data_IF_232437946177
#
_entry.id   IF_232437946177
#
_cell.length_a   1.000
_cell.length_b   1.000
_cell.length_c   1.000
_cell.angle_alpha   90.00
_cell.angle_beta   90.00
_cell.angle_gamma   90.00
#
_symmetry.space_group_name_H-M   'P 1'
#
loop_
_entity.id
_entity.type
_entity.pdbx_description
1 polymer ?
#
# COMPACT_ATOMS: atom_id res chain seq x y z
N UNK A 1 -13.05 -22.53 5.61
CA UNK A 1 -11.55 -22.90 4.70
C UNK A 1 -10.33 -22.90 5.05
N UNK A 2 -9.56 -23.38 5.25
CA UNK A 2 -7.45 -22.93 5.07
C UNK A 2 -6.99 -22.20 4.36
N UNK A 3 -7.04 -20.79 4.72
CA UNK A 3 -6.51 -20.08 3.80
C UNK A 3 -4.76 -19.87 4.09
N UNK A 4 -3.84 -19.98 3.51
CA UNK A 4 -2.80 -20.09 3.94
C UNK A 4 -2.22 -18.66 3.05
N UNK A 5 -1.40 -17.42 3.55
CA UNK A 5 -0.91 -16.46 2.72
C UNK A 5 0.71 -16.40 3.02
N UNK A 6 1.89 -16.73 2.16
CA UNK A 6 2.58 -16.57 1.96
C UNK A 6 3.26 -15.15 1.25
N UNK A 7 4.26 -14.10 1.74
CA UNK A 7 4.70 -13.13 1.83
C UNK A 7 6.10 -12.66 1.61
N UNK A 8 6.91 -12.64 1.19
CA UNK A 8 7.91 -11.58 1.14
C UNK A 8 8.10 -10.29 1.64
N UNK A 9 8.80 -9.25 2.13
CA UNK A 9 8.96 -8.71 2.28
C UNK A 9 8.57 -7.81 3.34
N UNK A 10 7.84 -9.30 4.33
CA UNK A 10 7.51 -8.62 5.21
C UNK A 10 8.29 -8.29 6.73
N UNK A 11 8.08 -7.04 7.29
CA UNK A 11 9.04 -6.79 8.20
C UNK A 11 8.48 -5.88 9.17
N UNK A 12 9.04 -5.71 10.45
CA UNK A 12 8.42 -4.92 11.68
C UNK A 12 7.89 -3.41 11.22
N UNK A 13 8.63 -2.93 10.04
CA UNK A 13 8.45 -1.72 10.21
C UNK A 13 7.91 -1.12 8.24
N UNK A 14 7.53 -2.47 7.35
CA UNK A 14 7.00 -3.19 6.49
C UNK A 14 5.45 -1.82 6.67
N UNK A 15 5.18 -1.59 5.73
CA UNK A 15 3.67 -0.84 5.51
C UNK A 15 2.45 -1.90 5.00
N UNK A 16 2.45 -1.20 3.51
CA UNK A 16 1.26 -2.17 2.95
C UNK A 16 0.82 -3.85 2.48
N UNK A 17 1.81 -4.48 2.07
CA UNK A 17 1.94 -5.75 2.61
C UNK A 17 1.56 -6.33 4.02
N UNK A 18 2.18 -5.43 5.13
CA UNK A 18 1.52 -6.30 6.52
C UNK A 18 0.46 -5.63 6.78
N UNK A 19 0.13 -4.90 6.44
CA UNK A 19 -1.27 -4.26 6.55
C UNK A 19 -2.10 -4.71 5.71
N UNK A 20 -2.28 -5.35 4.47
CA UNK A 20 -3.49 -6.27 3.71
C UNK A 20 -3.27 -7.50 4.51
N UNK A 21 -2.21 -8.17 4.62
CA UNK A 21 -2.10 -9.55 5.59
C UNK A 21 -2.88 -9.49 6.94
N UNK A 22 -2.69 -8.05 7.62
CA UNK A 22 -3.54 -8.56 8.85
C UNK A 22 -4.93 -8.12 8.84
N UNK A 23 -5.32 -7.15 7.89
CA UNK A 23 -6.48 -6.62 7.58
C UNK A 23 -7.39 -8.16 6.68
N UNK A 24 -7.31 -8.69 5.71
CA UNK A 24 -7.17 -9.59 5.31
C UNK A 24 -7.37 -11.07 6.31
N UNK A 25 -6.30 -11.25 6.98
CA UNK A 25 -6.54 -12.33 8.10
C UNK A 25 -7.58 -12.02 9.78
N UNK A 26 -7.67 -11.15 9.80
CA UNK A 26 -8.64 -10.67 10.64
C UNK A 26 -9.93 -11.21 10.15
N UNK A 27 -10.34 -10.74 8.83
CA UNK A 27 -11.54 -10.54 7.93
C UNK A 27 -12.19 -11.82 8.13
N UNK A 28 -10.71 -12.97 7.66
CA UNK A 28 -11.09 -14.08 7.41
C UNK A 28 -11.20 -15.37 8.48
N UNK A 29 -10.64 -14.71 9.70
CA UNK A 29 -10.90 -15.37 10.88
C UNK A 29 -12.18 -14.84 11.57
N UNK A 30 -12.73 -13.47 11.40
CA UNK A 30 -14.11 -13.31 11.60
C UNK A 30 -15.59 -13.97 11.03
N UNK A 31 -15.28 -14.88 9.89
CA UNK A 31 -15.83 -15.34 9.14
C UNK A 31 -15.99 -16.82 9.21
N UNK A 32 -15.03 -17.13 10.52
CA UNK A 32 -15.05 -18.77 10.81
C UNK A 32 -13.78 -19.63 9.75
N UNK A 33 -12.77 -18.95 9.41
CA UNK A 33 -11.92 -19.54 8.45
C UNK A 33 -10.68 -19.50 8.95
N UNK A 34 -9.66 -20.50 9.05
CA UNK A 34 -8.62 -20.53 9.51
C UNK A 34 -7.34 -19.75 8.23
N UNK A 35 -7.09 -18.67 8.93
CA UNK A 35 -5.76 -18.31 8.37
C UNK A 35 -4.27 -18.42 8.79
N UNK A 36 -3.66 -18.42 8.21
CA UNK A 36 -2.16 -19.37 8.46
C UNK A 36 -0.97 -18.31 7.58
N UNK A 37 -0.09 -16.98 7.61
CA UNK A 37 0.71 -16.40 7.08
C UNK A 37 2.24 -16.61 7.47
N UNK A 38 3.14 -16.92 6.02
CA UNK A 38 4.20 -17.66 6.64
C UNK A 38 4.74 -16.20 5.88
N UNK A 39 5.88 -15.81 6.40
CA UNK A 39 6.83 -14.70 6.42
C UNK A 39 8.27 -14.89 7.02
N UNK A 40 9.17 -14.01 6.08
CA UNK A 40 10.73 -14.12 6.73
C UNK A 40 10.60 -13.49 7.58
N UNK A 41 11.60 -14.65 8.84
CA UNK A 41 12.35 -13.78 9.74
C UNK A 41 14.12 -14.52 9.95
N UNK A 42 14.16 -14.38 11.28
CA UNK A 42 15.54 -15.09 11.12
C UNK A 42 15.51 -16.49 11.91
N UNK A 43 14.57 -17.26 12.46
CA UNK A 43 14.46 -18.49 12.85
C UNK A 43 12.75 -18.70 12.12
N UNK A 44 12.04 -19.98 12.75
CA UNK A 44 11.40 -21.00 12.59
C UNK A 44 10.68 -20.40 13.90
N UNK A 45 9.57 -19.42 13.83
CA UNK A 45 8.64 -19.16 15.47
C UNK A 45 7.04 -19.36 14.91
N UNK A 46 6.34 -19.56 15.13
CA UNK A 46 5.13 -19.89 15.42
C UNK A 46 3.84 -18.59 16.44
N UNK A 47 3.26 -17.87 16.11
CA UNK A 47 2.66 -17.28 17.08
C UNK A 47 0.77 -16.91 16.58
N UNK A 48 -0.02 -17.14 17.43
CA UNK A 48 -1.41 -16.85 17.43
C UNK A 48 -1.62 -15.38 16.96
N UNK A 49 -2.02 -14.79 16.67
CA UNK A 49 -2.95 -13.62 16.56
C UNK A 49 -4.17 -13.36 16.25
N UNK A 50 -4.92 -12.05 16.63
CA UNK A 50 -6.12 -12.12 16.22
C UNK A 50 -6.31 -12.21 14.22
N UNK A 51 -5.14 -11.85 13.72
CA UNK A 51 -5.36 -12.24 12.31
C UNK A 51 -5.14 -13.26 11.94
N UNK A 52 -4.98 -14.23 12.67
CA UNK A 52 -4.47 -15.87 12.74
C UNK A 52 -3.37 -16.56 12.76
N UNK A 53 -2.82 -17.50 12.46
CA UNK A 53 -1.51 -17.64 12.97
C UNK A 53 -0.02 -17.50 12.06
N UNK A 54 0.70 -17.24 12.50
CA UNK A 54 1.36 -16.30 12.15
C UNK A 54 2.96 -17.14 12.18
N UNK A 55 3.42 -17.42 10.94
CA UNK A 55 4.89 -18.55 11.01
C UNK A 55 6.07 -17.61 10.38
N UNK A 56 7.14 -17.56 10.84
CA UNK A 56 8.37 -17.02 10.07
C UNK A 56 9.38 -18.05 9.74
N UNK A 57 9.33 -18.02 8.73
CA UNK A 57 10.94 -18.86 7.97
C UNK A 57 11.94 -18.42 8.11
N UNK A 58 13.35 -18.78 8.18
CA UNK A 58 14.62 -18.74 8.06
C UNK A 58 14.52 -18.09 6.38
N UNK A 59 15.59 -17.01 6.54
CA UNK A 59 15.63 -15.77 5.04
C UNK A 59 16.42 -15.22 5.14
N UNK A 60 17.00 -14.79 3.88
CA UNK A 60 18.05 -13.88 3.69
C UNK A 60 17.75 -12.59 3.42
N UNK A 61 18.59 -11.48 4.38
CA UNK A 61 18.35 -10.26 4.02
C UNK A 61 18.78 -9.56 2.75
N UNK A 62 17.89 -8.78 2.60
CA UNK A 62 18.43 -8.23 1.19
C UNK A 62 19.41 -7.15 1.92
N UNK A 63 20.28 -6.77 1.04
CA UNK A 63 21.36 -6.01 1.02
C UNK A 63 20.85 -4.57 0.71
N UNK A 64 21.56 -3.69 1.46
CA UNK A 64 20.43 -1.69 1.14
C UNK A 64 18.90 -2.01 1.37
N UNK A 65 18.29 -2.97 1.69
CA UNK A 65 16.60 -2.56 1.40
C UNK A 65 16.01 -2.48 3.00
N UNK A 66 17.10 -1.98 3.73
CA UNK A 66 16.76 -1.11 4.89
C UNK A 66 16.05 -2.72 5.97
N UNK A 67 16.56 -3.37 6.09
CA UNK A 67 15.91 -4.71 6.65
C UNK A 67 14.99 -6.06 6.15
N UNK A 68 14.68 -5.61 4.59
CA UNK A 68 13.65 -6.51 4.27
C UNK A 68 14.00 -7.94 3.93
N UNK A 69 13.63 -8.94 4.41
CA UNK A 69 14.36 -10.58 4.05
C UNK A 69 12.99 -11.14 2.88
N UNK A 70 13.61 -12.08 2.41
CA UNK A 70 13.09 -13.31 1.17
C UNK A 70 13.34 -14.50 2.02
N UNK A 71 12.16 -15.28 1.55
CA UNK A 71 12.58 -16.67 1.50
C UNK A 71 12.60 -17.52 0.42
N UNK A 72 14.58 -18.05 0.51
CA UNK A 72 14.75 -18.60 -0.57
C UNK A 72 14.43 -19.68 -0.51
N UNK A 73 14.40 -20.64 0.41
CA UNK A 73 13.89 -21.64 -0.08
C UNK A 73 12.88 -22.57 0.13
N UNK A 74 12.02 -22.94 -1.44
CA UNK A 74 10.96 -23.52 -1.26
C UNK A 74 10.46 -25.00 -0.79
N UNK A 75 11.80 -25.31 -0.33
CA UNK A 75 11.66 -26.36 0.30
C UNK A 75 11.04 -26.90 1.47
N UNK A 76 11.10 -25.88 2.04
CA UNK A 76 10.94 -25.53 3.95
C UNK A 76 9.05 -25.16 3.74
N UNK A 77 8.73 -24.22 2.32
CA UNK A 77 7.67 -23.97 2.45
C UNK A 77 6.72 -25.38 1.89
N UNK A 78 7.11 -25.97 0.95
CA UNK A 78 6.61 -26.47 0.62
C UNK A 78 6.29 -27.67 1.60
N UNK A 79 7.40 -28.29 2.67
CA UNK A 79 7.00 -28.95 3.75
C UNK A 79 5.75 -28.78 4.70
N UNK A 80 5.93 -27.30 5.09
CA UNK A 80 4.95 -26.77 5.88
C UNK A 80 3.60 -26.54 4.65
N UNK A 81 3.62 -26.15 3.58
CA UNK A 81 2.50 -26.51 3.19
C UNK A 81 1.59 -27.74 2.74
N UNK A 82 2.40 -28.52 2.76
CA UNK A 82 2.18 -30.21 3.28
C UNK A 82 1.26 -30.54 4.41
N UNK A 83 1.69 -29.83 5.58
CA UNK A 83 1.42 -30.29 6.75
C UNK A 83 0.51 -29.94 7.01
N UNK A 84 0.09 -27.97 6.78
CA UNK A 84 -1.07 -27.20 6.90
C UNK A 84 -2.61 -27.26 5.79
N UNK A 85 -2.25 -28.53 4.88
CA UNK A 85 -3.30 -28.56 3.87
C UNK A 85 -4.18 -27.44 3.79
N UNK A 86 -3.47 -26.64 2.80
CA UNK A 86 -4.28 -25.44 2.51
C UNK A 86 -5.64 -25.79 1.55
N UNK A 87 -6.49 -25.26 1.72
CA UNK A 87 -7.72 -25.49 0.91
C UNK A 87 -7.79 -24.34 -0.35
N UNK A 88 -6.53 -22.87 -0.19
CA UNK A 88 -6.20 -21.65 -0.92
C UNK A 88 -5.11 -21.67 -0.67
N UNK A 89 -4.12 -20.83 -1.67
CA UNK A 89 -2.36 -20.67 -1.39
C UNK A 89 -3.02 -19.01 -2.07
N UNK A 90 -2.47 -18.27 -0.93
CA UNK A 90 -2.31 -16.71 -1.43
C UNK A 90 -0.82 -16.56 -1.56
N UNK A 91 -0.36 -15.30 -2.52
CA UNK A 91 1.35 -15.27 -2.23
C UNK A 91 1.29 -13.91 -3.21
N UNK A 92 2.18 -13.11 -1.68
CA UNK A 92 2.57 -11.85 -2.51
C UNK A 92 4.19 -11.65 -2.32
N UNK A 93 4.31 -12.50 -3.34
CA UNK A 93 5.90 -12.54 -4.34
C UNK A 93 5.94 -13.23 -5.39
N UNK A 94 6.49 -12.39 -6.35
CA UNK A 94 6.56 -12.50 -8.11
C UNK A 94 7.55 -13.26 -8.16
N UNK A 95 8.92 -13.13 -7.51
CA UNK A 95 10.51 -13.73 -7.99
C UNK A 95 9.88 -15.28 -6.90
N UNK A 96 10.65 -14.54 -5.89
CA UNK A 96 11.44 -16.53 -5.04
C UNK A 96 10.13 -17.37 -4.97
N UNK A 97 8.79 -16.54 -4.64
CA UNK A 97 7.66 -17.54 -4.31
C UNK A 97 6.68 -18.47 -5.16
N UNK A 98 7.15 -17.77 -6.54
CA UNK A 98 6.65 -17.75 -8.04
C UNK A 98 6.56 -19.37 -8.42
N UNK A 99 7.50 -20.45 -7.73
CA UNK A 99 7.30 -21.64 -8.23
C UNK A 99 6.59 -22.35 -7.35
N UNK A 100 6.31 -21.78 -6.37
CA UNK A 100 5.00 -22.55 -5.31
C UNK A 100 3.66 -22.48 -6.14
N UNK A 101 3.50 -21.28 -6.79
CA UNK A 101 1.99 -21.45 -7.40
C UNK A 101 1.79 -22.71 -8.23
N UNK A 102 3.01 -22.94 -9.13
CA UNK A 102 2.78 -23.96 -9.92
C UNK A 102 2.61 -25.36 -9.07
N UNK A 103 3.76 -25.54 -8.19
CA UNK A 103 3.68 -26.75 -6.79
C UNK A 103 2.11 -26.77 -6.94
N UNK A 104 1.18 -25.88 -6.40
CA UNK A 104 0.30 -25.54 -5.34
C UNK A 104 -1.19 -26.44 -6.63
N UNK A 105 -0.82 -25.90 -8.28
CA UNK A 105 -1.90 -26.53 -8.86
C UNK A 105 -1.18 -28.32 -9.38
N UNK A 106 -0.30 -28.24 -9.06
CA UNK A 106 -0.10 -30.05 -9.45
C UNK A 106 -0.79 -31.19 -8.39
N UNK A 107 -1.39 -29.87 -7.35
CA UNK A 107 -2.12 -30.74 -6.29
C UNK A 107 -3.62 -30.94 -5.85
N UNK A 108 -3.98 -29.52 -7.10
CA UNK A 108 -5.72 -28.86 -7.17
C UNK A 108 -5.95 -28.43 -5.70
N UNK A 109 -4.06 -27.43 -5.04
CA UNK A 109 -4.55 -26.40 -4.51
C UNK A 109 -4.63 -24.93 -5.31
N UNK A 110 -5.90 -24.12 -5.56
CA UNK A 110 -6.16 -23.16 -5.73
C UNK A 110 -5.41 -22.21 -5.21
N UNK A 111 -4.13 -21.20 -6.08
CA UNK A 111 -3.37 -20.24 -5.82
C UNK A 111 -3.56 -19.39 -6.45
N UNK A 112 -3.85 -18.27 -6.09
CA UNK A 112 -3.50 -17.00 -6.21
C UNK A 112 -1.95 -15.86 -5.97
N UNK A 113 -1.88 -15.13 -6.70
CA UNK A 113 -0.61 -14.36 -6.41
C UNK A 113 -1.25 -12.68 -6.60
N UNK A 114 -0.70 -12.09 -5.30
CA UNK A 114 -0.71 -10.29 -5.72
C UNK A 114 0.20 -9.86 -6.27
N UNK A 115 0.07 -9.13 -7.24
CA UNK A 115 1.01 -7.94 -7.52
C UNK A 115 1.21 -6.76 -7.03
N UNK A 116 2.19 -6.33 -5.95
CA UNK A 116 1.80 -5.66 -5.44
C UNK A 116 2.61 -4.24 -5.83
N UNK A 117 3.92 -4.52 -6.95
CA UNK A 117 4.43 -3.33 -7.63
C UNK A 117 4.53 -3.73 -9.42
N UNK A 118 4.61 -2.95 -9.89
CA UNK A 118 4.97 -3.10 -11.62
C UNK A 118 6.21 -3.26 -11.49
N UNK A 119 6.39 -4.14 -12.28
CA UNK A 119 8.06 -4.90 -12.53
C UNK A 119 8.65 -3.44 -13.74
N UNK A 120 7.14 -3.17 -14.61
CA UNK A 120 8.43 -2.47 -15.77
C UNK A 120 7.96 -0.93 -14.86
N UNK A 121 7.60 -0.45 -13.67
CA UNK A 121 7.94 1.05 -13.05
C UNK A 121 9.41 1.11 -12.32
N UNK A 122 9.38 -0.42 -11.62
CA UNK A 122 10.21 -0.69 -11.05
C UNK A 122 11.82 -0.69 -12.03
N UNK A 123 11.94 -1.53 -12.86
CA UNK A 123 12.60 -1.68 -14.30
C UNK A 123 13.19 0.03 -14.80
N UNK A 124 12.29 0.84 -14.93
CA UNK A 124 12.50 2.13 -15.74
C UNK A 124 13.29 2.94 -14.56
N UNK A 125 12.47 2.67 -12.99
CA UNK A 125 13.04 3.86 -12.23
C UNK A 125 14.72 3.17 -11.52
N UNK A 126 15.31 2.07 -11.98
CA UNK A 126 16.59 1.32 -11.84
C UNK A 126 17.83 1.17 -12.80
N UNK A 127 17.05 1.01 -13.69
CA UNK A 127 17.99 0.85 -15.16
C UNK A 127 17.62 2.12 -16.22
N UNK A 128 18.49 2.16 -17.12
CA UNK A 128 18.79 2.96 -17.94
C UNK A 128 18.12 2.83 -19.56
N UNK A 129 17.62 1.57 -19.19
CA UNK A 129 17.84 0.68 -20.46
C UNK A 129 16.10 -0.17 -19.93
N UNK A 130 15.43 -0.09 -21.23
CA UNK A 130 13.91 -1.05 -21.39
C UNK A 130 14.18 -2.49 -21.09
N UNK A 131 13.47 -2.80 -20.25
CA UNK A 131 13.42 -4.39 -19.40
C UNK A 131 12.24 -4.89 -20.44
N UNK A 132 11.32 -4.18 -21.30
CA UNK A 132 9.71 -4.61 -21.19
C UNK A 132 9.56 -5.94 -21.81
N UNK A 133 10.43 -6.52 -22.69
CA UNK A 133 10.85 -8.02 -22.98
C UNK A 133 10.79 -9.23 -21.84
N UNK A 134 11.83 -8.57 -20.60
CA UNK A 134 11.95 -8.91 -19.87
C UNK A 134 10.91 -9.77 -18.67
N UNK A 135 9.96 -8.12 -18.55
CA UNK A 135 9.03 -8.44 -17.68
C UNK A 135 8.03 -8.73 -18.07
N UNK A 136 7.68 -8.60 -19.50
CA UNK A 136 6.50 -9.85 -20.16
C UNK A 136 6.69 -10.69 -20.45
N UNK A 137 7.99 -11.67 -20.80
CA UNK A 137 8.40 -13.06 -20.45
C UNK A 137 8.10 -13.61 -18.73
N UNK A 138 8.49 -12.50 -17.68
CA UNK A 138 8.15 -13.33 -16.66
C UNK A 138 7.01 -13.05 -15.99
N UNK A 139 6.48 -12.05 -16.37
CA UNK A 139 4.74 -12.09 -16.01
C UNK A 139 3.74 -13.40 -16.87
N UNK A 140 3.98 -12.84 -18.02
CA UNK A 140 3.23 -14.57 -18.54
C UNK A 140 4.00 -15.94 -18.32
N UNK A 141 4.78 -16.07 -17.63
CA UNK A 141 5.34 -16.71 -16.63
C UNK A 141 4.86 -17.54 -15.49
N UNK A 142 4.36 -16.17 -14.86
CA UNK A 142 3.64 -15.61 -13.57
C UNK A 142 2.30 -15.89 -13.72
N UNK A 143 1.67 -15.67 -14.54
CA UNK A 143 -0.20 -15.54 -14.88
C UNK A 143 -0.11 -17.32 -15.27
N UNK A 144 0.71 -18.06 -16.09
CA UNK A 144 0.83 -19.24 -16.21
C UNK A 144 0.58 -20.19 -15.27
N UNK A 145 1.14 -20.00 -14.07
CA UNK A 145 1.31 -20.73 -12.97
C UNK A 145 0.42 -20.35 -11.60
N UNK A 146 -0.73 -19.33 -11.66
CA UNK A 146 -1.68 -19.43 -10.38
C UNK A 146 -2.77 -19.06 -11.06
N UNK A 147 -4.31 -19.84 -10.61
CA UNK A 147 -5.60 -19.77 -10.78
C UNK A 147 -5.65 -17.99 -10.90
N UNK A 148 -5.10 -16.98 -10.53
CA UNK A 148 -5.57 -15.90 -10.48
C UNK A 148 -4.44 -14.62 -10.33
N UNK A 149 -4.01 -13.85 -11.01
CA UNK A 149 -3.21 -13.01 -10.93
C UNK A 149 -4.23 -11.44 -9.94
N UNK A 150 -3.70 -11.09 -8.79
CA UNK A 150 -4.65 -10.37 -8.49
C UNK A 150 -3.23 -8.69 -8.48
N UNK A 151 -4.49 -8.15 -8.77
CA UNK A 151 -3.79 -6.42 -8.68
C UNK A 151 -5.09 -4.97 -8.25
N UNK A 152 -4.29 -4.47 -7.80
CA UNK A 152 -5.07 -3.25 -6.72
C UNK A 152 -6.16 -2.57 -7.75
N UNK A 153 -4.87 -2.13 -8.98
CA UNK A 153 -5.46 -0.98 -9.60
C UNK A 153 -5.67 -1.15 -10.99
N UNK A 154 -6.34 -0.31 -12.06
CA UNK A 154 -6.12 -0.22 -12.97
C UNK A 154 -4.83 0.01 -13.62
N UNK A 155 -3.88 1.17 -13.33
CA UNK A 155 -2.83 1.13 -13.07
C UNK A 155 -1.74 0.14 -13.10
N UNK A 156 -1.82 -0.67 -12.18
CA UNK A 156 -1.58 -2.19 -11.73
C UNK A 156 -1.95 -3.58 -12.63
N UNK A 157 -2.72 -2.83 -13.14
CA UNK A 157 -3.34 -4.33 -14.09
C UNK A 157 -2.81 -3.97 -15.36
N UNK A 158 -1.88 -2.79 -15.97
CA UNK A 158 -1.97 -2.55 -17.27
C UNK A 158 -0.61 -3.33 -18.02
N UNK A 159 0.55 -3.86 -17.10
CA UNK A 159 1.67 -4.81 -17.15
C UNK A 159 0.99 -5.92 -17.93
N UNK A 160 0.08 -6.25 -17.54
CA UNK A 160 -0.69 -7.95 -17.57
C UNK A 160 -1.88 -7.47 -18.59
N UNK A 161 -2.57 -6.62 -19.07
CA UNK A 161 -3.56 -6.28 -19.97
C UNK A 161 -2.65 -6.31 -21.21
N UNK A 162 -1.60 -5.91 -21.24
CA UNK A 162 -0.52 -5.40 -22.14
C UNK A 162 0.08 -6.93 -22.71
N UNK A 163 0.03 -7.95 -21.93
CA UNK A 163 0.11 -9.44 -22.11
C UNK A 163 -0.84 -10.16 -22.21
N UNK A 164 -2.48 -9.46 -22.22
CA UNK A 164 -3.07 -10.28 -22.66
C UNK A 164 -3.62 -11.75 -21.61
N UNK A 165 -3.28 -11.18 -20.34
CA UNK A 165 -3.33 -12.06 -19.22
C UNK A 165 -5.24 -12.73 -19.19
N UNK A 166 -5.29 -14.11 -18.96
CA UNK A 166 -6.91 -14.19 -19.19
C UNK A 166 -7.53 -14.69 -17.86
N UNK A 167 -6.26 -14.21 -16.98
CA UNK A 167 -6.85 -14.65 -15.37
C UNK A 167 -6.18 -13.59 -14.44
N UNK A 168 -6.16 -12.42 -14.97
CA UNK A 168 -6.32 -11.15 -14.26
C UNK A 168 -7.68 -10.84 -13.59
N UNK A 169 -7.39 -10.60 -12.12
CA UNK A 169 -8.71 -10.02 -11.18
C UNK A 169 -8.42 -8.99 -10.44
N UNK A 170 -9.08 -7.87 -10.49
CA UNK A 170 -8.49 -6.62 -9.70
C UNK A 170 -9.60 -6.76 -8.38
N UNK A 171 -9.10 -6.30 -7.17
CA UNK A 171 -9.38 -6.29 -5.83
C UNK A 171 -8.02 -5.08 -5.14
N UNK A 172 -8.96 -3.50 -5.35
CA UNK A 172 -8.49 -2.82 -4.80
C UNK A 172 -8.41 -3.23 -2.90
N UNK A 173 -7.44 -2.67 -2.45
CA UNK A 173 -7.02 -2.60 -0.81
C UNK A 173 -8.24 -1.42 -0.46
N UNK A 174 -8.25 -1.66 0.64
CA UNK A 174 -8.92 -0.79 1.43
C UNK A 174 -8.83 0.04 2.86
N UNK A 175 -9.50 0.81 2.91
CA UNK A 175 -8.83 1.61 4.31
C UNK A 175 -9.88 0.94 5.90
N UNK A 176 -9.10 0.76 6.84
CA UNK A 176 -9.95 0.98 8.32
C UNK A 176 -10.33 2.65 8.50
N UNK A 177 -11.96 2.87 8.42
CA UNK A 177 -13.04 4.13 8.23
C UNK A 177 -13.11 4.14 9.76
N UNK A 178 -12.39 2.97 10.71
CA UNK A 178 -13.21 3.38 12.02
C UNK A 178 -12.01 3.96 12.64
N UNK A 179 -10.53 3.69 12.25
CA UNK A 179 -9.31 4.46 13.06
C UNK A 179 -9.06 5.34 11.88
N UNK A 180 -9.15 5.70 11.08
CA UNK A 180 -9.03 6.96 10.01
C UNK A 180 -10.30 7.47 9.99
N UNK A 181 -10.16 9.02 10.68
CA UNK A 181 -12.03 9.74 10.68
C UNK A 181 -10.87 11.24 10.51
N UNK A 182 -11.72 11.95 10.50
CA UNK A 182 -11.67 13.45 10.19
C UNK A 182 -11.59 14.35 11.45
N UNK A 183 -12.48 13.50 12.70
CA UNK A 183 -12.85 13.78 13.98
C UNK A 183 -11.83 13.40 14.72
N UNK A 184 -10.62 12.83 14.06
CA UNK A 184 -9.56 12.82 14.97
C UNK A 184 -8.80 14.01 14.82
N UNK A 185 -8.79 15.16 14.00
CA UNK A 185 -7.83 16.32 14.58
C UNK A 185 -7.78 17.02 15.26
N UNK A 186 -6.91 17.47 16.18
CA UNK A 186 -6.21 17.62 17.22
C UNK A 186 -5.51 19.01 17.03
N UNK A 187 -6.52 20.16 17.17
CA UNK A 187 -5.90 21.57 17.03
C UNK A 187 -4.80 22.18 17.54
N UNK A 188 -4.31 21.32 19.28
CA UNK A 188 -3.42 21.33 20.21
C UNK A 188 -2.12 20.79 19.52
N UNK A 189 -2.65 19.33 19.40
CA UNK A 189 -1.62 18.68 18.27
C UNK A 189 -0.66 19.35 17.31
N UNK A 190 -1.55 19.74 16.97
CA UNK A 190 -1.54 20.32 15.11
C UNK A 190 -0.79 21.72 15.29
N UNK A 191 -0.87 22.41 16.75
CA UNK A 191 -0.17 23.52 16.68
C UNK A 191 1.41 23.33 17.01
N UNK A 192 1.63 21.60 18.05
CA UNK A 192 3.34 21.33 18.08
C UNK A 192 3.79 21.15 16.95
N UNK A 193 2.57 20.73 15.76
CA UNK A 193 3.44 20.06 15.00
C UNK A 193 3.99 21.12 13.95
N UNK A 194 3.38 22.18 13.66
CA UNK A 194 3.26 23.36 13.43
C UNK A 194 4.43 24.20 13.82
N UNK A 195 4.95 24.40 14.63
CA UNK A 195 5.71 25.25 15.38
C UNK A 195 6.19 26.19 15.24
N UNK A 196 5.37 27.39 14.74
CA UNK A 196 5.03 28.55 14.02
C UNK A 196 4.38 28.52 12.76
N UNK A 197 4.68 27.30 12.18
CA UNK A 197 4.26 27.46 10.29
C UNK A 197 2.37 27.89 10.69
N UNK A 198 2.15 27.96 9.09
CA UNK A 198 0.68 28.23 8.69
C UNK A 198 -0.12 26.35 8.03
N UNK A 199 0.96 25.96 7.67
CA UNK A 199 0.60 24.92 6.67
C UNK A 199 2.00 23.91 6.86
N UNK A 200 0.29 22.95 7.44
CA UNK A 200 1.17 21.91 7.80
C UNK A 200 0.89 20.12 6.65
N UNK A 201 2.44 19.74 6.19
CA UNK A 201 2.69 19.23 4.88
C UNK A 201 2.94 17.63 5.78
N UNK A 202 2.57 16.81 5.11
CA UNK A 202 3.06 15.39 5.75
C UNK A 202 3.03 14.56 4.70
N UNK A 203 4.06 13.65 4.65
CA UNK A 203 5.14 12.66 3.69
C UNK A 203 4.65 11.81 4.53
N UNK A 204 3.51 10.74 4.33
CA UNK A 204 3.84 9.26 5.42
C UNK A 204 3.92 8.26 3.84
N UNK A 205 5.21 7.59 4.56
CA UNK A 205 5.35 6.37 3.91
C UNK A 205 6.80 6.22 3.87
N UNK A 206 7.41 4.80 3.01
CA UNK A 206 8.92 4.25 3.06
C UNK A 206 9.78 5.41 2.54
N UNK A 207 10.47 6.29 2.96
CA UNK A 207 11.81 6.90 2.83
C UNK A 207 12.61 5.99 1.68
N UNK A 208 12.01 5.57 0.21
CA UNK A 208 12.91 5.33 -0.52
C UNK A 208 13.00 5.55 -2.00
N UNK A 209 13.94 5.11 -2.88
CA UNK A 209 14.18 5.94 -3.95
C UNK A 209 12.91 5.53 -4.78
N UNK A 210 12.30 4.40 -5.00
CA UNK A 210 10.91 4.21 -5.78
C UNK A 210 9.43 5.43 -4.95
N UNK A 211 9.88 5.31 -3.89
CA UNK A 211 8.82 6.73 -2.99
C UNK A 211 9.11 8.04 -3.68
N UNK A 212 10.09 8.56 -4.11
CA UNK A 212 10.38 9.79 -4.25
C UNK A 212 10.22 11.14 -3.64
N UNK A 213 10.83 10.20 -2.18
CA UNK A 213 10.55 11.81 -0.99
C UNK A 213 11.45 12.66 -1.09
N UNK A 214 12.53 12.96 -1.55
CA UNK A 214 13.04 14.33 -1.84
C UNK A 214 12.06 15.04 -2.55
N UNK A 215 11.21 14.98 -3.15
CA UNK A 215 10.40 15.81 -3.95
C UNK A 215 9.25 16.91 -3.20
N UNK A 216 9.03 16.56 -1.92
CA UNK A 216 8.34 16.81 -1.31
C UNK A 216 9.35 17.80 0.08
N UNK A 217 10.45 17.69 -0.10
CA UNK A 217 11.41 18.80 0.25
C UNK A 217 11.92 20.07 -1.03
N UNK A 218 11.92 19.15 -2.25
CA UNK A 218 12.08 20.50 -3.39
C UNK A 218 10.62 21.39 -3.44
N UNK A 219 9.61 20.76 -3.19
CA UNK A 219 7.98 21.36 -3.09
C UNK A 219 7.95 22.35 -2.24
N UNK A 220 8.38 21.90 -0.66
CA UNK A 220 8.41 22.83 0.38
C UNK A 220 9.13 24.21 0.34
N UNK A 221 10.81 23.66 -0.33
CA UNK A 221 11.24 24.95 -0.78
C UNK A 221 10.87 25.62 -1.68
N UNK A 222 10.12 25.91 -2.58
CA UNK A 222 9.47 26.77 -3.69
C UNK A 222 8.67 27.29 -2.75
N UNK A 223 7.50 26.45 -1.87
CA UNK A 223 6.70 27.04 -1.20
C UNK A 223 6.97 28.24 -0.49
N UNK A 224 8.03 28.28 0.15
CA UNK A 224 8.67 29.12 1.12
C UNK A 224 8.88 30.41 0.52
N UNK A 225 9.68 29.90 -0.87
CA UNK A 225 10.09 30.62 -1.76
C UNK A 225 9.49 31.81 -2.29
N UNK A 226 7.55 31.72 -2.44
CA UNK A 226 6.73 31.93 -2.42
C UNK A 226 6.12 32.77 -1.59
N UNK A 227 6.45 32.32 0.09
CA UNK A 227 6.12 33.37 0.82
C UNK A 227 5.04 32.52 1.91
N UNK A 228 4.89 31.12 1.25
CA UNK A 228 4.00 30.27 2.12
C UNK A 228 4.81 29.81 3.39
N UNK A 229 4.18 30.27 4.10
CA UNK A 229 4.98 29.68 5.54
C UNK A 229 4.34 27.98 5.91
N UNK A 230 5.20 26.96 5.10
CA UNK A 230 4.78 25.84 5.30
C UNK A 230 5.86 24.71 6.46
N UNK A 231 5.53 23.93 6.58
CA UNK A 231 5.92 22.75 7.43
C UNK A 231 6.00 21.58 7.35
N UNK A 232 7.22 20.87 6.85
CA UNK A 232 6.77 19.34 6.15
C UNK A 232 7.19 18.80 7.66
N UNK A 233 6.26 17.30 7.88
CA UNK A 233 6.56 16.23 8.54
C UNK A 233 6.82 14.74 7.73
N UNK A 234 7.85 14.01 8.00
CA UNK A 234 8.11 13.11 7.45
C UNK A 234 7.71 12.10 8.45
N UNK A 235 6.54 11.14 8.27
CA UNK A 235 6.17 9.73 9.18
C UNK A 235 6.75 8.46 7.99
N UNK A 236 7.96 7.90 8.41
CA UNK A 236 8.53 6.45 8.12
C UNK A 236 9.69 6.51 8.35
N UNK A 237 10.15 5.30 7.64
CA UNK A 237 11.68 5.43 7.75
C UNK A 237 12.35 4.44 6.60
N UNK A 238 13.19 4.82 6.04
CA UNK A 238 13.85 4.11 5.05
C UNK A 238 15.25 4.32 4.68
N UNK A 239 16.03 3.79 3.34
CA UNK A 239 17.08 4.10 3.06
C UNK A 239 17.86 5.38 3.08
N UNK A 240 16.85 6.24 2.29
CA UNK A 240 17.33 7.56 1.97
C UNK A 240 16.60 8.31 3.51
N UNK A 241 16.60 7.81 4.59
CA UNK A 241 16.71 8.89 6.08
C UNK A 241 17.92 9.49 5.92
N UNK A 242 19.16 9.07 5.96
CA UNK A 242 20.22 10.09 6.14
C UNK A 242 20.25 11.29 5.22
N UNK A 243 19.99 10.91 4.36
CA UNK A 243 20.17 11.70 2.83
C UNK A 243 19.31 12.84 2.68
N UNK A 244 17.54 12.42 3.21
CA UNK A 244 16.57 13.22 3.43
C UNK A 244 17.21 14.83 4.58
N UNK A 245 17.27 14.07 5.34
CA UNK A 245 18.10 15.05 6.59
C UNK A 245 18.71 15.99 6.24
N UNK A 246 20.02 15.64 5.75
CA UNK A 246 21.18 16.61 5.13
C UNK A 246 20.58 17.57 4.30
N UNK A 247 19.31 16.82 3.40
CA UNK A 247 18.73 18.07 2.12
C UNK A 247 17.60 19.14 2.90
N UNK A 248 17.61 18.69 4.05
CA UNK A 248 16.19 19.17 4.86
C UNK A 248 16.95 20.07 5.85
N UNK A 249 18.09 20.25 6.09
CA UNK A 249 18.77 21.00 7.44
C UNK A 249 18.59 22.42 7.45
N UNK A 250 18.26 22.99 6.16
CA UNK A 250 17.65 24.40 6.72
C UNK A 250 16.40 24.55 6.15
N UNK A 251 15.79 23.67 6.16
CA UNK A 251 14.40 24.09 6.07
C UNK A 251 13.34 23.55 7.33
N UNK A 252 12.18 23.71 7.29
CA UNK A 252 11.35 23.64 8.88
C UNK A 252 10.54 21.78 8.32
N UNK A 253 11.45 21.18 8.29
CA UNK A 253 11.06 19.35 8.28
C UNK A 253 11.76 19.24 9.50
N UNK A 254 10.45 17.86 10.26
CA UNK A 254 10.59 17.22 11.28
C UNK A 254 10.35 15.37 10.92
N UNK A 255 11.21 14.49 10.98
CA UNK A 255 11.20 13.37 10.77
C UNK A 255 10.65 12.47 12.08
N UNK A 256 9.61 12.14 12.11
CA UNK A 256 9.00 11.46 12.88
C UNK A 256 9.27 10.14 13.40
N UNK A 257 9.86 9.62 12.02
CA UNK A 257 10.30 7.82 12.31
C UNK A 257 9.02 6.95 11.97
N UNK A 258 9.08 5.94 12.28
CA UNK A 258 8.55 4.89 12.04
C UNK A 258 7.44 4.99 13.41
N UNK A 259 5.77 5.30 12.79
CA UNK A 259 4.99 4.99 14.26
C UNK A 259 4.10 3.46 14.08
N UNK A 260 4.21 3.05 14.88
CA UNK A 260 3.37 1.64 15.04
C UNK A 260 2.16 1.55 15.42
N UNK A 261 1.81 2.63 16.29
CA UNK A 261 0.43 3.04 16.70
C UNK A 261 -0.29 3.64 15.50
N UNK A 262 -1.81 2.94 15.16
CA UNK A 262 -2.63 3.43 14.23
C UNK A 262 -3.30 4.16 14.51
N UNK A 263 -3.50 4.56 15.66
CA UNK A 263 -4.61 6.03 16.29
C UNK A 263 -3.42 7.28 16.32
N UNK A 264 -2.02 7.17 16.50
CA UNK A 264 -1.01 8.03 16.59
C UNK A 264 -0.99 8.73 15.03
N UNK A 265 -0.62 7.76 14.24
CA UNK A 265 -0.88 7.62 12.46
C UNK A 265 -2.07 8.66 11.99
N UNK A 266 -3.26 7.83 12.72
CA UNK A 266 -4.66 8.40 11.93
C UNK A 266 -4.56 10.25 12.49
N UNK A 267 -4.05 10.07 14.18
CA UNK A 267 -4.47 11.50 14.40
C UNK A 267 -3.45 12.69 13.75
N UNK A 268 -1.89 12.31 13.24
CA UNK A 268 -0.92 12.91 12.99
C UNK A 268 -1.55 13.25 11.62
N UNK A 269 -2.22 12.43 10.49
CA UNK A 269 -2.72 12.61 8.69
C UNK A 269 -4.06 13.81 9.21
N UNK A 270 -4.73 13.17 10.54
CA UNK A 270 -6.00 14.02 10.69
C UNK A 270 -5.69 15.91 11.02
N UNK A 271 -4.81 15.82 11.20
CA UNK A 271 -4.01 17.12 11.55
C UNK A 271 -3.35 17.73 10.85
N UNK A 272 -2.75 17.35 9.64
CA UNK A 272 -2.49 17.74 7.89
C UNK A 272 -2.65 18.73 7.88
N UNK A 273 -2.33 19.50 6.68
CA UNK A 273 -3.33 20.16 5.67
C UNK A 273 -3.23 19.76 4.59
N UNK A 274 -1.94 19.06 3.67
CA UNK A 274 -2.21 18.47 2.75
C UNK A 274 -1.27 17.01 2.97
N UNK A 275 -1.43 15.84 2.16
CA UNK A 275 -0.52 14.72 2.53
C UNK A 275 -0.07 14.86 1.20
N UNK A 276 1.21 13.94 0.98
CA UNK A 276 1.83 13.79 -0.26
C UNK A 276 2.50 12.04 -0.43
N UNK A 277 2.28 12.04 -1.66
CA UNK A 277 2.15 11.09 -2.54
C UNK A 277 2.76 11.11 -3.80
N UNK A 278 4.19 11.70 -3.76
CA UNK A 278 5.13 12.06 -4.72
C UNK A 278 5.54 10.55 -5.62
N UNK A 279 5.57 9.15 -4.99
CA UNK A 279 5.97 7.81 -5.71
C UNK A 279 5.37 7.98 -7.01
N UNK A 280 5.99 8.00 -8.43
CA UNK A 280 5.62 7.55 -9.50
C UNK A 280 5.08 6.16 -10.02
N UNK A 281 4.90 5.46 -9.11
CA UNK A 281 5.04 4.31 -9.34
C UNK A 281 3.97 3.36 -8.51
N UNK A 282 3.71 3.85 -7.83
CA UNK A 282 2.24 3.35 -6.43
C UNK A 282 1.55 2.57 -7.12
N UNK A 283 1.21 1.74 -6.77
CA UNK A 283 -0.27 0.82 -7.49
C UNK A 283 -1.09 0.74 -6.68
N UNK A 284 -1.15 1.29 -5.92
CA UNK A 284 -2.37 2.11 -4.73
C UNK A 284 -1.87 2.95 -3.78
N UNK A 285 -1.16 2.73 -2.69
CA UNK A 285 -0.72 3.60 -2.11
C UNK A 285 -1.82 3.93 -0.43
N UNK A 286 -1.69 3.43 0.49
CA UNK A 286 -2.49 2.99 1.25
C UNK A 286 -2.63 4.34 2.10
N UNK A 287 -1.07 4.71 2.31
CA UNK A 287 -1.24 6.21 2.84
C UNK A 287 -1.90 7.20 2.63
N UNK A 288 -2.03 6.97 0.92
CA UNK A 288 -3.01 8.21 0.36
C UNK A 288 -4.22 8.27 0.49
N UNK A 289 -4.67 6.64 0.87
CA UNK A 289 -6.24 6.18 1.08
C UNK A 289 -6.48 6.64 2.42
N UNK A 290 -5.71 6.29 3.35
CA UNK A 290 -5.56 7.08 4.91
C UNK A 290 -5.54 8.04 5.52
N UNK A 291 -5.13 8.88 4.67
CA UNK A 291 -5.05 10.67 4.59
C UNK A 291 -6.42 10.79 3.91
N UNK A 292 -6.91 10.43 3.09
CA UNK A 292 -8.23 10.92 2.91
C UNK A 292 -9.71 10.34 3.62
N UNK A 293 -9.61 9.44 4.09
CA UNK A 293 -10.11 8.75 5.45
C UNK A 293 -9.95 9.68 6.62
N UNK A 294 -8.70 10.26 6.88
CA UNK A 294 -8.07 11.14 8.15
C UNK A 294 -8.56 12.63 7.86
N UNK A 295 -9.43 12.19 6.57
CA UNK A 295 -10.35 14.07 6.55
C UNK A 295 -8.90 14.64 5.48
N UNK A 296 -7.53 14.48 5.24
CA UNK A 296 -6.75 14.90 5.16
C UNK A 296 -6.62 15.51 3.05
N UNK A 297 -7.02 16.25 2.48
CA UNK A 297 -6.42 16.16 0.97
C UNK A 297 -5.54 15.22 0.35
N UNK A 298 -4.98 15.20 -1.07
CA UNK A 298 -3.88 14.38 -0.92
C UNK A 298 -3.33 15.13 -2.49
N UNK A 299 -2.09 15.35 -2.47
CA UNK A 299 -1.31 15.88 -3.72
C UNK A 299 -0.45 14.46 -4.40
N UNK A 300 -0.71 13.75 -5.32
CA UNK A 300 -0.16 12.96 -5.89
C UNK A 300 0.49 13.11 -7.25
N UNK A 301 1.29 12.18 -7.78
CA UNK A 301 1.83 11.94 -9.11
C UNK A 301 1.13 11.07 -10.32
N UNK A 302 1.18 12.20 -11.20
CA UNK A 302 0.14 11.91 -12.09
C UNK A 302 0.63 10.51 -12.49
N UNK A 303 1.95 9.68 -12.72
CA UNK A 303 2.23 8.52 -13.35
C UNK A 303 1.83 7.11 -12.08
N UNK A 304 1.04 8.01 -11.01
CA UNK A 304 0.89 6.64 -9.87
C UNK A 304 -0.80 6.23 -10.25
N UNK A 305 -1.44 5.01 -9.24
CA UNK A 305 -2.25 4.53 -9.01
C UNK A 305 -3.30 5.60 -8.42
N UNK A 306 -2.53 6.69 -7.93
CA UNK A 306 -3.57 7.25 -6.23
C UNK A 306 -4.43 7.85 -7.36
N UNK A 307 -4.33 8.62 -8.72
CA UNK A 307 -5.29 8.87 -9.18
C UNK A 307 -6.28 8.46 -9.72
N UNK A 308 -6.66 7.36 -9.45
CA UNK A 308 -8.19 6.49 -9.47
C UNK A 308 -9.02 6.88 -8.82
N UNK A 309 -7.90 6.61 -7.61
CA UNK A 309 -9.22 7.01 -6.32
C UNK A 309 -9.22 8.68 -5.87
N UNK A 310 -8.55 9.62 -6.51
CA UNK A 310 -8.64 10.92 -6.37
C UNK A 310 -9.38 11.53 -7.13
N UNK A 311 -9.73 10.91 -8.70
CA UNK A 311 -10.27 11.15 -9.77
C UNK A 311 -11.64 10.45 -9.92
N UNK A 312 -12.48 10.01 -8.54
CA UNK A 312 -13.58 9.40 -9.01
C UNK A 312 -14.81 10.54 -9.17
N UNK A 313 -14.60 11.81 -8.33
CA UNK A 313 -15.37 13.05 -8.82
C UNK A 313 -14.80 14.22 -9.11
N UNK A 314 -14.58 14.79 -9.94
CA UNK A 314 -13.88 15.39 -10.59
C UNK A 314 -14.22 17.14 -10.51
N UNK A 315 -15.76 17.13 -9.81
CA UNK A 315 -16.59 18.10 -9.73
C UNK A 315 -16.05 18.64 -7.52
N UNK A 316 -16.13 17.66 -6.85
CA UNK A 316 -15.68 18.06 -5.83
C UNK A 316 -14.17 17.34 -5.47
N UNK A 317 -12.84 18.30 -5.72
CA UNK A 317 -12.07 17.73 -5.58
C UNK A 317 -11.76 17.71 -3.95
N UNK A 318 -10.54 16.25 -4.29
CA UNK A 318 -10.48 15.74 -2.64
C UNK A 318 -8.78 16.21 -2.45
N UNK A 319 -8.30 16.32 -3.74
CA UNK A 319 -6.97 16.51 -4.13
C UNK A 319 -6.77 17.01 -5.55
N UNK A 320 -5.21 16.72 -6.08
CA UNK A 320 -4.66 17.37 -6.57
C UNK A 320 -3.63 16.33 -7.42
N UNK A 321 -3.12 16.48 -8.67
CA UNK A 321 -2.08 15.60 -9.68
C UNK A 321 -1.37 16.40 -9.56
N UNK A 322 -0.23 16.48 -9.44
CA UNK A 322 1.15 16.68 -10.03
C UNK A 322 2.30 15.75 -11.01
N UNK A 323 2.77 16.79 -11.47
CA UNK A 323 3.78 15.90 -12.59
C UNK A 323 4.83 15.33 -11.48
N UNK A 324 6.13 15.35 -12.25
CA UNK A 324 7.28 14.48 -11.38
C UNK A 324 8.15 15.53 -10.83
N UNK A 325 7.85 17.14 -10.55
CA UNK A 325 8.77 17.61 -10.28
C UNK A 325 8.52 18.48 -9.08
N UNK A 326 9.64 18.87 -8.31
CA UNK A 326 9.18 19.79 -7.11
C UNK A 326 8.26 21.02 -7.49
N UNK A 327 8.55 21.51 -8.35
CA UNK A 327 7.51 22.48 -9.10
C UNK A 327 6.57 21.93 -9.24
N UNK A 328 6.30 21.17 -10.39
CA UNK A 328 4.52 20.83 -9.91
C UNK A 328 3.98 20.47 -8.47
N UNK A 329 4.94 19.75 -7.89
CA UNK A 329 4.00 19.70 -6.36
C UNK A 329 3.54 20.78 -5.61
N UNK A 330 4.55 21.63 -5.78
CA UNK A 330 4.39 23.39 -5.25
C UNK A 330 2.90 23.70 -5.72
N UNK A 331 2.71 23.70 -7.39
CA UNK A 331 1.59 24.10 -8.17
C UNK A 331 0.88 23.59 -7.07
N UNK A 332 0.63 22.00 -7.31
CA UNK A 332 -0.37 21.26 -7.09
C UNK A 332 -1.10 21.66 -5.15
N UNK A 333 -0.13 21.56 -4.37
CA UNK A 333 0.05 22.22 -2.98
C UNK A 333 -0.77 23.42 -2.83
N UNK A 334 -0.61 24.41 -3.61
CA UNK A 334 -1.42 25.59 -3.63
C UNK A 334 -2.54 25.45 -4.49
N UNK A 335 -2.76 24.72 -5.08
CA UNK A 335 -4.31 24.10 -5.49
C UNK A 335 -5.18 23.75 -4.58
N UNK A 336 -4.76 22.63 -4.08
CA UNK A 336 -5.41 22.10 -2.90
C UNK A 336 -5.40 22.82 -1.59
N UNK A 337 -4.56 23.53 -1.26
CA UNK A 337 -4.84 24.99 0.03
C UNK A 337 -6.10 25.86 -0.48
N UNK A 338 -6.12 26.68 -1.89
CA UNK A 338 -7.64 26.80 -2.16
C UNK A 338 -8.73 25.92 -1.67
N UNK A 339 -8.83 24.74 -2.06
CA UNK A 339 -9.87 24.13 -1.56
C UNK A 339 -10.28 23.99 -0.21
N UNK A 340 -9.10 24.03 0.94
CA UNK A 340 -9.48 24.31 2.41
C UNK A 340 -10.22 25.53 2.85
N UNK A 341 -10.55 26.66 1.88
CA UNK A 341 -11.67 27.48 2.10
C UNK A 341 -12.68 26.70 2.50
N UNK A 342 -12.74 25.76 1.87
CA UNK A 342 -14.46 25.18 2.02
C UNK A 342 -14.38 24.20 2.98
N UNK A 343 -15.29 24.27 3.97
CA UNK A 343 -15.38 23.76 5.52
C UNK A 343 -15.59 22.31 5.27
N UNK A 344 -16.46 21.73 4.06
CA UNK A 344 -16.60 20.52 3.56
C UNK A 344 -15.82 19.59 3.52
N UNK A 345 -14.74 19.76 2.92
CA UNK A 345 -13.40 19.54 2.64
C UNK A 345 -13.10 18.07 3.05
N UNK A 346 -13.08 18.10 4.56
CA UNK A 346 -12.40 17.21 5.36
C UNK A 346 -13.54 15.63 5.28
N UNK A 347 -14.75 16.04 5.39
CA UNK A 347 -15.73 15.38 5.19
C UNK A 347 -15.82 14.72 3.58
N UNK A 348 -15.50 15.22 2.36
CA UNK A 348 -15.40 15.12 1.49
C UNK A 348 -14.71 14.23 1.08
N UNK A 349 -13.18 14.36 1.80
CA UNK A 349 -12.08 13.26 1.81
C UNK A 349 -12.59 11.98 2.30
N UNK A 350 -12.89 12.12 3.23
CA UNK A 350 -13.59 11.09 4.14
C UNK A 350 -14.92 10.03 3.02
N UNK A 351 -15.60 10.45 2.48
CA UNK A 351 -16.54 9.86 2.00
C UNK A 351 -15.75 9.61 0.51
N UNK A 352 -14.74 9.84 0.21
CA UNK A 352 -14.15 9.21 -0.69
C UNK A 352 -13.14 8.08 -0.51
N UNK A 353 -13.14 8.45 0.60
CA UNK A 353 -12.37 6.64 0.90
C UNK A 353 -13.48 5.84 1.37
N UNK A 354 -14.45 6.12 1.72
CA UNK A 354 -15.86 5.46 1.93
C UNK A 354 -15.99 4.34 0.73
N UNK A 355 -15.73 4.77 -0.30
CA UNK A 355 -15.58 4.14 -1.28
C UNK A 355 -14.43 2.73 -1.59
N UNK A 356 -13.32 2.45 -0.59
CA UNK A 356 -12.61 1.40 -0.51
C UNK A 356 -12.74 0.92 1.16
N UNK A 357 -13.55 0.27 1.69
CA UNK A 357 -13.77 -0.35 2.95
C UNK A 357 -12.69 -1.65 2.61
N UNK A 358 -12.10 -2.41 3.65
CA UNK A 358 -11.49 -3.23 3.98
C UNK A 358 -12.50 -4.96 3.37
N UNK A 359 -13.61 -4.46 4.25
CA UNK A 359 -14.74 -5.18 3.83
C UNK A 359 -15.08 -5.54 2.36
N UNK A 360 -14.90 -4.61 1.31
CA UNK A 360 -15.20 -4.75 -0.25
C UNK A 360 -14.14 -5.80 -0.47
N UNK A 361 -12.78 -5.98 -0.02
CA UNK A 361 -11.55 -6.15 -0.73
C UNK A 361 -11.76 -7.85 -0.02
N UNK A 362 -12.38 -7.76 1.41
CA UNK A 362 -12.30 -8.87 2.03
C UNK A 362 -13.62 -10.11 0.98
N UNK A 363 -14.77 -9.28 0.66
CA UNK A 363 -15.92 -9.56 0.05
C UNK A 363 -15.53 -10.44 -1.15
N UNK A 364 -14.28 -9.71 -2.18
CA UNK A 364 -13.72 -10.09 -3.27
C UNK A 364 -13.12 -11.34 -3.41
N UNK A 365 -12.27 -11.35 -2.38
CA UNK A 365 -11.33 -12.65 -1.95
C UNK A 365 -12.04 -13.28 -1.84
N UNK A 366 -12.69 -13.41 -1.04
CA UNK A 366 -13.59 -14.82 -0.48
C UNK A 366 -14.59 -15.26 -1.56
N UNK A 367 -14.88 -14.30 -2.32
CA UNK A 367 -15.70 -14.83 -3.48
C UNK A 367 -14.41 -15.65 -4.52
N UNK A 368 -13.47 -14.94 -4.99
CA UNK A 368 -12.86 -15.40 -5.90
C UNK A 368 -11.94 -16.95 -4.96
N UNK A 369 -12.45 -17.27 -3.72
CA UNK A 369 -11.64 -18.59 -2.79
C UNK A 369 -12.85 -19.40 -3.16
N UNK A 370 -14.26 -18.83 -3.75
CA UNK A 370 -15.41 -19.84 -3.78
C UNK A 370 -16.29 -19.82 -2.63
N UNK A 371 -16.03 -18.83 -1.45
CA UNK A 371 -16.86 -18.89 -0.19
C UNK A 371 -17.93 -18.01 -0.82
N UNK A 372 -19.23 -18.38 -0.91
CA UNK A 372 -20.19 -17.99 -1.34
C UNK A 372 -21.61 -17.84 -0.02
N UNK A 373 -21.67 -16.30 -0.21
CA UNK A 373 -22.49 -16.33 1.13
C UNK A 373 -23.66 -17.09 1.22
N UNK A 374 -23.91 -17.93 2.62
CA UNK A 374 -24.79 -18.74 2.96
C UNK A 374 -26.32 -18.42 2.59
N UNK A 375 -26.51 -17.04 2.41
CA UNK A 375 -28.19 -16.29 2.29
C UNK A 375 -28.05 -16.21 0.73
N UNK A 376 -27.43 -16.20 -0.72
CA UNK A 376 -27.42 -16.51 -1.66
C UNK A 376 -28.12 -17.64 -2.23
N UNK A 377 -28.18 -19.25 -1.44
CA UNK A 377 -28.53 -19.57 -1.53
C UNK A 377 -30.03 -20.17 -1.65
N UNK A 378 -30.81 -19.49 -0.97
CA UNK A 378 -31.76 -19.25 -1.02
C UNK A 378 -33.03 -18.35 -1.78
N UNK A 379 -32.21 -18.05 -3.04
CA UNK A 379 -33.05 -17.27 -3.71
C UNK A 379 -32.75 -17.39 -5.06
N UNK A 380 -32.74 -19.06 -4.91
CA UNK A 380 -32.83 -19.84 -6.38
C UNK A 380 -33.71 -21.07 -6.66
N UNK A 381 -34.91 -21.05 -5.70
CA UNK A 381 -35.49 -21.30 -5.72
C UNK A 381 -37.02 -20.66 -5.20
N UNK A 382 -37.47 -20.31 -6.11
CA UNK A 382 -39.06 -19.63 -6.56
C UNK A 382 -39.12 -19.36 -8.21
#
# INVERSE_FOLDING_TARGET
>A
MKIVHIANFYGPKSGGIKTTLHQLGTGYVARGHSFTYIVPGTGFFCEESTSGTKITLPSIEIPFSGGYRIIRNNRDVKKLLITLKPDVLEISDRFTLSKIGAWAGARNIAAVVFSHETLSGLAQNYFPFSLKRIVDWHNRRLSSRFKHVITTTEFASKEFEDIKTTNLVRVPLGVDLDKFSPFLRNENFRKDLLQGADVLLVHCGRMSREKHPARSIEALKILIERGINARLIYVGIGPMYVELREKSKSLPVTFLGYIADRERLAEILASADVSLAPGPIETFCLAALESLAAGTPVVASSTSAVGEFLLLNTIEPVGAIAGNTGYEFANAIEQVLELRIDPTLPQRCFHQAENFPWSATLALMLKLHGDVPRDTRRLRVA
#
